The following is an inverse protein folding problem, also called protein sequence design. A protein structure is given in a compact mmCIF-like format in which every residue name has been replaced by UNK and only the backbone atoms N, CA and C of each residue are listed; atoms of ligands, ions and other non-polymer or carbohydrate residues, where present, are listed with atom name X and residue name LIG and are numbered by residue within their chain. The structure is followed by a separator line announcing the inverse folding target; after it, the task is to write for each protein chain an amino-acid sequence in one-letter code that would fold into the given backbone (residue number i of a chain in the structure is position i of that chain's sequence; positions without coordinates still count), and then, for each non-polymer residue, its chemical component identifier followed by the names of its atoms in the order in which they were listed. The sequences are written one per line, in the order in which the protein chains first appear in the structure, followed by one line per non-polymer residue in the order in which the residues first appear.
data_IF_026251617519
#
_entry.id   IF_026251617519
#
_cell.length_a   1.000
_cell.length_b   1.000
_cell.length_c   1.000
_cell.angle_alpha   90.00
_cell.angle_beta   90.00
_cell.angle_gamma   90.00
#
_symmetry.space_group_name_H-M   'P 1'
#
loop_
_entity.id
_entity.type
_entity.pdbx_description
1 polymer ?
#
# COMPACT_ATOMS: atom_id res chain seq x y z
N UNK A 1 0.57 -79.35 -13.82
CA UNK A 1 1.59 -78.96 -13.20
C UNK A 1 1.31 -77.34 -13.31
N UNK A 2 1.08 -77.03 -14.30
CA UNK A 2 1.17 -75.03 -14.66
C UNK A 2 -0.34 -74.65 -14.19
N UNK A 3 -1.30 -75.42 -13.95
CA UNK A 3 -2.70 -74.59 -13.10
C UNK A 3 -2.26 -74.52 -11.30
N UNK A 4 -1.65 -75.48 -10.89
CA UNK A 4 -1.51 -75.20 -9.48
C UNK A 4 -0.69 -74.02 -8.54
N UNK A 5 -0.02 -73.86 -9.67
CA UNK A 5 1.00 -72.60 -9.08
C UNK A 5 0.53 -71.60 -9.72
N UNK A 6 -0.70 -71.39 -10.23
CA UNK A 6 -1.36 -69.89 -10.32
C UNK A 6 -2.30 -69.77 -9.33
N UNK A 7 -2.96 -71.23 -8.49
CA UNK A 7 -3.86 -71.19 -7.58
C UNK A 7 -2.69 -70.70 -6.16
N UNK A 8 -1.32 -71.05 -6.04
CA UNK A 8 -0.78 -70.75 -4.90
C UNK A 8 -0.07 -68.82 -5.40
N UNK A 9 0.05 -68.70 -5.93
CA UNK A 9 0.56 -67.12 -6.53
C UNK A 9 -0.98 -66.31 -6.24
N UNK A 10 -2.03 -66.82 -6.77
CA UNK A 10 -3.20 -66.15 -6.44
C UNK A 10 -3.60 -65.82 -4.64
N UNK A 11 -3.23 -67.16 -4.18
CA UNK A 11 -3.44 -66.73 -2.96
C UNK A 11 -2.67 -66.48 -1.77
N UNK A 12 -1.06 -66.63 -2.17
CA UNK A 12 -0.28 -65.46 -1.73
C UNK A 12 -0.54 -63.91 -1.96
N UNK A 13 -0.77 -63.33 -3.15
CA UNK A 13 -1.44 -62.02 -3.51
C UNK A 13 -2.84 -61.92 -2.79
N UNK A 14 -3.95 -62.46 -2.45
CA UNK A 14 -4.60 -62.08 -1.71
C UNK A 14 -4.48 -61.83 -0.53
N UNK A 15 -3.60 -62.42 0.26
CA UNK A 15 -3.25 -62.86 1.60
C UNK A 15 -1.92 -61.72 1.87
N UNK A 16 -1.49 -60.62 1.14
CA UNK A 16 -0.46 -59.45 0.97
C UNK A 16 -1.93 -58.59 1.20
N UNK A 17 -3.49 -58.32 0.62
CA UNK A 17 -3.84 -57.43 0.96
C UNK A 17 -5.18 -57.18 1.99
N UNK A 18 -4.85 -58.08 3.15
CA UNK A 18 -5.57 -58.06 4.19
C UNK A 18 -4.63 -57.76 5.16
N UNK A 19 -3.42 -56.79 4.89
CA UNK A 19 -2.53 -56.29 6.14
C UNK A 19 -3.36 -54.81 6.01
N UNK A 20 -4.82 -55.15 6.81
CA UNK A 20 -5.33 -53.99 7.30
C UNK A 20 -4.53 -53.16 7.83
N UNK A 21 -4.55 -51.59 7.14
CA UNK A 21 -4.19 -50.84 8.61
C UNK A 21 -5.06 -50.77 9.48
N UNK A 22 -4.26 -51.40 11.01
CA UNK A 22 -4.34 -50.92 11.99
C UNK A 22 -5.19 -49.49 12.17
N UNK A 23 -6.52 -49.38 12.58
CA UNK A 23 -6.76 -48.78 13.08
C UNK A 23 -6.22 -47.41 14.22
N UNK A 24 -5.29 -47.27 13.82
CA UNK A 24 -4.41 -46.37 14.56
C UNK A 24 -5.79 -45.53 15.56
N UNK A 25 -6.00 -45.41 16.38
CA UNK A 25 -7.28 -44.27 17.44
C UNK A 25 -6.25 -43.16 17.18
N UNK A 26 -7.01 -42.51 16.07
CA UNK A 26 -5.57 -40.86 16.13
C UNK A 26 -6.07 -40.69 17.17
N UNK A 27 -6.62 -40.44 18.19
CA UNK A 27 -6.50 -39.89 19.48
C UNK A 27 -5.51 -40.36 20.16
N UNK A 28 -5.12 -41.50 20.02
CA UNK A 28 -3.89 -42.60 20.88
C UNK A 28 -2.03 -42.00 20.31
N UNK A 29 -2.52 -41.65 18.87
CA UNK A 29 -0.85 -41.41 18.11
C UNK A 29 -1.01 -39.76 18.27
N UNK A 30 -1.56 -38.74 18.00
CA UNK A 30 -1.82 -37.53 17.94
C UNK A 30 -2.00 -37.07 19.39
N UNK A 31 -2.02 -36.77 20.65
CA UNK A 31 -2.02 -36.12 21.51
C UNK A 31 -1.32 -34.61 21.27
N UNK A 32 -2.43 -34.09 20.81
CA UNK A 32 -2.63 -32.45 20.47
C UNK A 32 -2.27 -31.73 21.88
N UNK A 33 -1.40 -31.39 22.17
CA UNK A 33 -0.90 -30.78 23.13
C UNK A 33 -1.88 -29.35 23.69
N UNK A 34 -2.74 -29.56 24.50
CA UNK A 34 -3.48 -27.99 24.64
C UNK A 34 -2.76 -26.96 25.11
N UNK A 35 -2.84 -26.11 24.22
CA UNK A 35 -1.71 -24.87 23.75
C UNK A 35 -2.45 -23.49 23.77
N UNK A 36 -2.81 -22.41 24.70
CA UNK A 36 -2.32 -21.13 24.59
C UNK A 36 -1.96 -20.79 23.31
N UNK A 37 -2.79 -19.73 22.70
CA UNK A 37 -2.47 -19.45 21.68
C UNK A 37 -3.51 -17.69 21.53
N UNK A 38 -2.77 -16.58 20.89
CA UNK A 38 -3.49 -15.53 20.23
C UNK A 38 -4.58 -16.07 19.00
N UNK A 39 -5.88 -15.69 19.20
CA UNK A 39 -6.84 -16.63 18.40
C UNK A 39 -7.49 -14.98 17.18
N UNK A 40 -6.94 -13.77 17.42
CA UNK A 40 -7.08 -12.76 16.76
C UNK A 40 -5.97 -12.96 15.54
N UNK A 41 -5.93 -11.60 14.74
CA UNK A 41 -5.27 -11.90 13.32
C UNK A 41 -4.10 -11.42 14.04
N UNK A 42 -2.47 -12.23 13.36
CA UNK A 42 -1.46 -11.97 13.93
C UNK A 42 -0.94 -10.68 13.70
N UNK A 43 -1.49 -10.57 12.39
CA UNK A 43 -1.15 -8.68 12.32
C UNK A 43 -1.86 -7.33 12.34
N UNK A 44 -2.60 -6.49 12.23
CA UNK A 44 -3.84 -5.28 12.21
C UNK A 44 -2.63 -4.42 11.80
N UNK A 45 -3.36 -3.69 10.42
CA UNK A 45 -2.99 -2.81 9.38
C UNK A 45 -3.76 -1.32 9.56
N UNK A 46 -4.78 -1.52 10.00
CA UNK A 46 -6.11 -0.34 9.83
C UNK A 46 -5.80 0.90 11.13
N UNK A 47 -4.82 0.39 11.81
CA UNK A 47 -4.29 1.86 12.89
C UNK A 47 -3.95 3.09 12.11
N UNK A 48 -4.27 3.84 11.59
CA UNK A 48 -4.38 5.43 10.85
C UNK A 48 -3.92 6.69 11.98
N UNK A 49 -2.62 7.34 11.93
CA UNK A 49 -2.43 8.57 12.49
C UNK A 49 -3.20 9.61 11.68
N UNK A 50 -4.17 10.28 12.51
CA UNK A 50 -5.27 11.34 11.61
C UNK A 50 -4.72 12.43 12.44
N UNK A 51 -5.10 13.49 12.07
CA UNK A 51 -4.46 15.12 12.90
C UNK A 51 -6.24 14.87 13.75
N UNK A 52 -7.52 14.24 13.57
CA UNK A 52 -8.39 14.17 14.50
C UNK A 52 -8.94 13.28 15.35
N UNK A 53 -7.89 12.16 15.38
CA UNK A 53 -7.68 10.75 16.01
C UNK A 53 -7.49 11.13 16.66
N UNK A 54 -7.05 10.95 18.22
CA UNK A 54 -6.68 10.85 19.60
C UNK A 54 -6.76 9.98 20.21
N UNK A 55 -7.59 9.07 19.63
CA UNK A 55 -7.81 7.50 20.65
C UNK A 55 -8.60 6.66 19.42
N UNK A 56 -7.81 5.39 19.77
CA UNK A 56 -8.19 4.36 19.31
C UNK A 56 -8.49 2.99 20.13
N UNK A 57 -9.07 1.80 19.95
CA UNK A 57 -9.11 1.02 20.93
C UNK A 57 -8.91 -0.71 19.77
N UNK A 58 -8.39 -1.45 20.57
CA UNK A 58 -8.37 -2.92 19.75
C UNK A 58 -8.40 -3.92 20.98
N UNK A 59 -8.59 -4.82 20.69
CA UNK A 59 -8.76 -5.83 21.61
C UNK A 59 -8.06 -7.29 21.10
N UNK A 60 -7.23 -7.94 21.84
CA UNK A 60 -6.61 -9.36 21.67
C UNK A 60 -7.88 -10.25 22.09
N UNK A 61 -8.18 -11.50 21.40
CA UNK A 61 -8.45 -12.55 22.00
C UNK A 61 -7.44 -13.79 21.61
N UNK A 62 -7.76 -14.32 22.69
CA UNK A 62 -6.82 -15.72 23.18
C UNK A 62 -7.70 -16.83 23.85
N UNK A 63 -6.86 -18.11 23.00
CA UNK A 63 -8.08 -19.36 23.50
C UNK A 63 -7.03 -21.01 23.73
N UNK A 64 -7.45 -21.31 24.14
CA UNK A 64 -6.93 -23.18 24.23
C UNK A 64 -7.54 -23.67 23.01
N UNK A 65 -7.30 -25.07 22.55
CA UNK A 65 -7.60 -25.92 21.65
C UNK A 65 -9.01 -26.81 22.62
N UNK A 66 -9.14 -26.87 23.60
CA UNK A 66 -9.99 -27.54 24.66
C UNK A 66 -9.95 -26.94 26.18
N UNK A 67 -11.09 -26.91 26.80
CA UNK A 67 -11.59 -26.86 27.71
C UNK A 67 -10.49 -27.38 28.79
N UNK A 68 -10.09 -26.60 30.19
CA UNK A 68 -9.01 -26.88 31.06
C UNK A 68 -9.71 -27.61 32.31
N UNK A 69 -9.26 -27.92 33.16
CA UNK A 69 -10.06 -28.25 34.40
C UNK A 69 -9.37 -27.71 35.55
N UNK A 70 -8.22 -26.90 35.35
CA UNK A 70 -8.46 -25.91 36.36
C UNK A 70 -8.06 -24.66 36.00
N UNK A 71 -7.84 -23.84 37.01
CA UNK A 71 -8.18 -22.57 36.15
C UNK A 71 -6.68 -21.58 35.83
N UNK A 72 -6.49 -20.87 34.58
CA UNK A 72 -5.24 -20.82 33.86
C UNK A 72 -5.10 -19.26 34.24
N UNK A 73 -3.83 -18.63 34.63
CA UNK A 73 -3.61 -17.60 34.82
C UNK A 73 -2.48 -16.97 33.32
N UNK A 74 -3.28 -16.01 32.93
CA UNK A 74 -2.42 -15.58 31.34
C UNK A 74 -1.82 -14.08 31.55
N UNK A 75 -0.78 -13.51 31.38
CA UNK A 75 -0.38 -12.31 31.40
C UNK A 75 0.34 -11.94 29.87
N UNK A 76 -0.26 -10.62 29.61
CA UNK A 76 0.19 -10.11 28.18
C UNK A 76 0.82 -8.74 28.62
N UNK A 77 1.74 -8.86 27.77
CA UNK A 77 2.44 -7.23 28.21
C UNK A 77 2.98 -6.81 26.57
N UNK A 78 3.03 -5.41 26.18
CA UNK A 78 3.96 -4.57 24.92
C UNK A 78 5.57 -5.39 24.96
N UNK A 79 6.00 -5.67 23.97
CA UNK A 79 7.43 -5.92 23.96
C UNK A 79 7.83 -5.09 22.69
N UNK A 80 8.37 -4.03 22.62
CA UNK A 80 8.86 -3.03 21.81
C UNK A 80 10.49 -3.54 21.39
N UNK A 81 11.16 -4.26 21.98
CA UNK A 81 11.88 -5.31 21.43
C UNK A 81 11.84 -6.78 20.53
N UNK A 82 10.40 -6.60 19.95
CA UNK A 82 9.72 -7.66 18.76
C UNK A 82 9.60 -6.78 17.69
N UNK A 83 9.93 -5.54 17.42
CA UNK A 83 9.81 -4.73 16.20
C UNK A 83 10.87 -5.24 15.44
N UNK A 84 12.00 -5.69 15.79
CA UNK A 84 12.80 -6.12 14.94
C UNK A 84 12.50 -7.49 14.44
N UNK A 85 12.06 -8.05 15.12
CA UNK A 85 11.41 -9.51 14.40
C UNK A 85 10.32 -9.44 13.80
N UNK A 86 9.94 -8.50 13.84
CA UNK A 86 8.40 -7.98 13.08
C UNK A 86 8.93 -7.56 11.50
N UNK A 87 9.98 -6.78 11.92
CA UNK A 87 10.28 -6.34 10.61
C UNK A 87 11.41 -7.26 9.24
N UNK A 88 12.07 -8.11 10.11
CA UNK A 88 12.38 -9.63 9.61
C UNK A 88 11.75 -10.67 8.75
N UNK A 89 10.47 -10.49 9.88
CA UNK A 89 9.37 -11.86 9.17
C UNK A 89 8.20 -11.09 8.21
N UNK A 90 8.27 -9.84 8.24
CA UNK A 90 7.31 -9.24 7.42
C UNK A 90 8.10 -8.47 6.41
N UNK A 91 9.11 -8.06 6.12
CA UNK A 91 9.84 -7.67 5.03
C UNK A 91 9.61 -5.96 5.40
N UNK A 92 9.29 -5.52 6.57
CA UNK A 92 9.03 -4.44 7.20
C UNK A 92 10.07 -3.45 7.13
N UNK A 93 10.10 -2.23 7.89
CA UNK A 93 10.80 -1.19 8.41
C UNK A 93 10.37 -0.24 9.97
N UNK A 94 9.27 -0.75 9.86
CA UNK A 94 8.36 -0.17 10.94
C UNK A 94 9.34 0.52 12.53
N UNK A 95 8.95 1.06 12.90
CA UNK A 95 9.70 1.95 14.19
C UNK A 95 8.78 1.09 15.66
N UNK A 96 9.57 0.66 16.22
CA UNK A 96 8.53 0.52 17.85
C UNK A 96 8.06 1.38 18.08
N UNK A 97 6.64 1.19 18.17
CA UNK A 97 6.12 2.29 18.89
C UNK A 97 6.04 2.83 20.57
N UNK A 98 6.82 4.04 20.69
CA UNK A 98 6.69 4.60 22.05
C UNK A 98 5.70 4.41 23.22
N UNK A 99 5.94 4.73 24.42
CA UNK A 99 5.08 3.66 25.73
C UNK A 99 4.31 5.05 25.82
N UNK A 100 4.39 6.28 25.56
CA UNK A 100 3.61 7.64 25.38
C UNK A 100 2.24 7.09 24.56
N UNK A 101 2.48 6.58 23.45
CA UNK A 101 1.23 6.38 22.65
C UNK A 101 0.08 4.78 22.38
N UNK A 102 0.19 4.37 24.07
CA UNK A 102 -0.55 3.04 24.37
C UNK A 102 -0.47 3.11 25.67
N UNK A 103 -1.55 1.89 26.10
CA UNK A 103 -1.70 1.57 27.32
C UNK A 103 -3.02 0.15 27.52
N UNK A 104 -2.58 -0.59 28.12
CA UNK A 104 -2.72 -1.75 28.24
C UNK A 104 -3.78 -2.21 29.85
N UNK A 105 -4.95 -1.45 29.88
CA UNK A 105 -5.18 -1.45 31.35
C UNK A 105 -5.05 -2.68 32.07
N UNK A 106 -5.65 -3.75 31.40
CA UNK A 106 -5.49 -5.50 31.99
C UNK A 106 -4.56 -6.09 31.27
N UNK A 107 -3.94 -6.46 32.09
CA UNK A 107 -2.54 -7.37 31.74
C UNK A 107 -2.88 -8.78 32.20
N UNK A 108 -3.68 -8.82 33.01
CA UNK A 108 -3.27 -10.71 33.65
C UNK A 108 -4.69 -10.67 34.20
N UNK A 109 -5.20 -12.13 33.51
CA UNK A 109 -6.50 -12.38 33.16
C UNK A 109 -6.16 -13.58 32.94
N UNK A 110 -8.09 -14.27 33.62
CA UNK A 110 -8.15 -15.61 33.94
C UNK A 110 -9.09 -16.80 33.10
N UNK A 111 -8.33 -17.57 32.75
CA UNK A 111 -9.38 -18.81 32.24
C UNK A 111 -10.09 -19.72 33.32
N UNK A 112 -11.26 -19.74 33.05
CA UNK A 112 -12.11 -20.46 34.30
C UNK A 112 -11.86 -21.94 34.10
N UNK A 113 -12.08 -22.74 35.05
CA UNK A 113 -12.26 -24.20 34.87
C UNK A 113 -13.52 -24.46 33.89
N UNK A 114 -13.27 -25.37 32.81
CA UNK A 114 -13.94 -25.69 31.79
C UNK A 114 -14.40 -24.72 30.62
N UNK A 115 -13.57 -23.38 31.10
CA UNK A 115 -13.17 -22.55 30.02
C UNK A 115 -12.02 -22.80 28.54
N UNK A 116 -12.25 -22.18 27.61
CA UNK A 116 -11.55 -22.26 26.59
C UNK A 116 -11.23 -20.82 26.25
N UNK A 117 -11.15 -19.97 27.26
CA UNK A 117 -10.97 -18.41 26.56
C UNK A 117 -10.92 -17.78 27.88
N UNK A 118 -10.68 -16.78 28.14
CA UNK A 118 -11.26 -15.61 29.14
C UNK A 118 -11.67 -14.23 28.50
N UNK A 119 -11.64 -13.23 29.71
CA UNK A 119 -11.57 -11.61 28.96
C UNK A 119 -10.75 -11.27 27.87
N UNK A 120 -11.42 -10.37 27.09
CA UNK A 120 -10.20 -9.80 25.66
C UNK A 120 -9.61 -9.07 26.71
N UNK A 121 -8.09 -8.62 26.16
CA UNK A 121 -7.07 -7.96 26.40
C UNK A 121 -7.55 -6.70 25.57
N UNK A 122 -7.47 -5.31 26.04
CA UNK A 122 -7.27 -4.24 25.75
C UNK A 122 -6.35 -3.27 25.21
N UNK A 123 -6.26 -3.34 24.18
CA UNK A 123 -4.82 -2.33 23.86
C UNK A 123 -5.59 -1.26 22.94
N UNK A 124 -5.46 0.16 24.13
CA UNK A 124 -5.57 1.41 24.22
C UNK A 124 -4.54 2.23 23.28
N UNK A 125 -4.88 2.98 22.10
CA UNK A 125 -3.69 3.72 21.41
C UNK A 125 -4.01 5.22 21.93
N UNK A 126 -3.58 6.35 22.28
CA UNK A 126 -3.33 7.54 22.37
C UNK A 126 -2.54 8.81 21.87
N UNK A 127 -2.65 9.42 21.53
CA UNK A 127 -2.11 10.95 21.36
C UNK A 127 -1.85 10.36 19.71
N UNK A 128 -2.40 9.65 18.82
CA UNK A 128 -2.09 9.10 17.53
C UNK A 128 -1.66 10.16 16.63
N UNK A 129 -2.00 11.56 17.19
CA UNK A 129 -2.14 12.71 15.74
C UNK A 129 -0.80 13.40 15.92
N UNK A 130 -0.13 12.71 17.25
CA UNK A 130 1.25 13.42 17.86
C UNK A 130 2.28 12.46 17.36
N UNK A 131 1.96 11.33 16.51
CA UNK A 131 3.17 10.55 16.16
C UNK A 131 3.75 11.26 14.41
N UNK A 132 4.70 10.63 14.33
CA UNK A 132 5.40 11.17 12.79
C UNK A 132 4.64 10.27 12.09
N UNK A 133 3.72 11.09 11.28
CA UNK A 133 2.75 10.11 10.08
C UNK A 133 3.22 9.93 8.86
N UNK A 134 5.19 10.58 8.89
CA UNK A 134 6.04 10.07 8.18
C UNK A 134 6.08 8.50 7.69
N UNK A 135 6.23 8.14 9.34
CA UNK A 135 6.66 6.82 10.01
C UNK A 135 5.74 5.37 10.00
N UNK A 136 5.84 4.28 9.65
CA UNK A 136 5.19 3.49 10.13
C UNK A 136 5.92 2.94 11.44
N UNK A 137 4.72 2.78 12.72
CA UNK A 137 5.24 2.10 14.11
C UNK A 137 4.41 0.89 14.06
N UNK A 138 5.29 0.12 14.67
CA UNK A 138 4.76 -1.55 15.39
C UNK A 138 4.55 -1.50 16.71
N UNK A 139 3.38 -2.26 17.25
CA UNK A 139 3.11 -2.64 18.85
C UNK A 139 3.24 -3.80 18.98
N UNK A 140 4.17 -4.73 19.33
CA UNK A 140 4.32 -5.93 19.52
C UNK A 140 3.71 -5.93 20.78
N UNK A 141 2.59 -7.33 21.18
CA UNK A 141 1.86 -7.41 22.50
C UNK A 141 1.81 -8.99 22.19
N UNK A 142 2.31 -9.78 23.46
CA UNK A 142 2.74 -10.69 23.53
C UNK A 142 1.89 -11.08 24.75
N UNK A 143 1.70 -12.75 24.87
CA UNK A 143 1.71 -13.34 26.16
C UNK A 143 2.90 -13.86 26.96
N UNK A 144 3.31 -13.12 27.73
CA UNK A 144 4.48 -13.18 28.55
C UNK A 144 4.49 -14.24 29.42
N UNK A 145 3.52 -14.94 30.60
CA UNK A 145 3.43 -15.96 30.97
C UNK A 145 1.81 -16.31 31.12
N UNK A 146 1.98 -17.74 30.99
CA UNK A 146 0.81 -18.74 31.46
C UNK A 146 1.13 -19.73 32.83
N UNK A 147 0.18 -19.77 33.34
CA UNK A 147 0.06 -20.93 34.72
C UNK A 147 -0.52 -22.79 33.55
N UNK A 148 0.63 -23.46 34.39
CA UNK A 148 -0.10 -24.82 33.92
C UNK A 148 -0.85 -25.40 32.52
N UNK A 149 -0.01 -24.51 32.06
CA UNK A 149 -0.42 -25.32 30.23
C UNK A 149 0.50 -24.82 29.59
N UNK A 150 1.13 -25.30 27.82
CA UNK A 150 2.19 -24.98 26.96
C UNK A 150 1.20 -23.78 26.25
N UNK A 151 2.41 -23.15 25.47
CA UNK A 151 2.33 -21.98 24.79
C UNK A 151 2.30 -22.40 23.50
N UNK A 152 1.64 -22.02 21.78
CA UNK A 152 2.09 -21.89 20.86
C UNK A 152 2.46 -20.78 20.21
N UNK A 153 3.84 -21.23 20.77
CA UNK A 153 5.27 -20.05 20.36
C UNK A 153 5.04 -19.40 19.04
N UNK A 154 4.56 -19.92 17.44
CA UNK A 154 4.00 -19.34 16.54
C UNK A 154 3.04 -18.14 16.67
N UNK A 155 2.27 -18.27 17.31
CA UNK A 155 0.72 -17.73 17.95
C UNK A 155 0.89 -16.71 19.48
N UNK A 156 2.00 -16.82 19.80
CA UNK A 156 1.79 -15.87 20.93
C UNK A 156 2.09 -14.47 20.93
N UNK A 157 2.02 -13.65 20.02
CA UNK A 157 2.12 -12.64 19.75
C UNK A 157 1.67 -11.78 18.57
N UNK A 158 1.00 -10.76 18.68
CA UNK A 158 0.37 -10.06 17.75
C UNK A 158 1.21 -8.56 17.53
N UNK A 159 0.86 -8.06 16.55
CA UNK A 159 1.47 -6.95 15.62
C UNK A 159 0.52 -5.91 15.45
N UNK A 160 0.07 -4.20 16.14
CA UNK A 160 -0.53 -3.27 15.58
C UNK A 160 0.65 -2.56 14.72
N UNK A 161 0.18 -1.88 13.80
CA UNK A 161 0.94 -1.23 12.41
C UNK A 161 -0.22 -0.05 12.60
N UNK A 162 0.69 0.98 13.11
CA UNK A 162 0.09 2.44 12.88
C UNK A 162 1.13 2.70 11.95
N UNK A 163 0.31 3.81 11.22
CA UNK A 163 0.98 4.61 9.83
C UNK A 163 -0.04 5.83 9.34
N UNK A 164 0.90 6.51 8.76
CA UNK A 164 0.15 7.88 8.55
C UNK A 164 -0.84 7.46 7.74
N UNK A 165 -1.86 8.07 7.89
CA UNK A 165 -3.26 8.11 6.95
C UNK A 165 -2.66 9.73 6.79
N UNK A 166 -2.34 9.86 5.64
CA UNK A 166 -2.48 11.32 4.55
C UNK A 166 -3.86 11.24 4.26
N UNK A 167 -5.12 12.04 5.35
CA UNK A 167 -6.64 12.26 5.05
C UNK A 167 -6.31 13.10 3.63
N UNK A 168 -6.85 12.21 2.85
CA UNK A 168 -7.36 13.43 1.27
C UNK A 168 -9.10 13.78 1.71
N UNK A 169 -9.36 14.73 2.30
CA UNK A 169 -10.76 15.54 3.36
C UNK A 169 -11.01 15.88 1.49
N UNK A 170 -10.43 16.46 0.90
CA UNK A 170 -10.72 17.51 -0.45
C UNK A 170 -9.87 17.22 -1.57
N UNK A 171 -10.28 17.08 -2.33
CA UNK A 171 -9.21 17.22 -4.26
C UNK A 171 -9.95 18.28 -5.24
N UNK A 172 -8.78 19.04 -5.77
CA UNK A 172 -9.63 19.01 -7.16
C UNK A 172 -9.64 18.45 -8.27
N UNK A 173 -11.51 19.06 -8.54
CA UNK A 173 -11.61 18.52 -9.77
C UNK A 173 -11.02 19.55 -11.14
N UNK A 174 -10.56 19.02 -11.74
CA UNK A 174 -9.48 19.88 -13.06
C UNK A 174 -10.48 19.55 -14.56
N UNK A 175 -11.75 19.27 -14.58
CA UNK A 175 -12.63 19.23 -15.35
C UNK A 175 -12.52 20.65 -16.48
N UNK A 176 -12.18 20.81 -17.67
CA UNK A 176 -11.77 21.84 -18.06
C UNK A 176 -10.96 23.21 -17.70
N UNK A 177 -10.12 22.83 -16.76
CA UNK A 177 -8.98 23.58 -15.60
C UNK A 177 -7.72 23.24 -16.37
N UNK A 178 -7.09 23.86 -15.79
CA UNK A 178 -5.45 23.56 -15.80
C UNK A 178 -4.52 24.75 -14.77
N UNK A 179 -3.46 23.93 -14.52
CA UNK A 179 -2.30 25.25 -14.22
C UNK A 179 -1.23 24.95 -14.54
N UNK A 180 -1.02 26.64 -15.18
CA UNK A 180 0.22 27.03 -15.52
C UNK A 180 1.19 26.43 -14.46
N UNK A 181 2.68 25.94 -14.57
CA UNK A 181 3.49 26.13 -14.01
C UNK A 181 4.83 27.48 -14.04
N UNK A 182 5.04 28.17 -13.25
CA UNK A 182 5.99 29.23 -13.37
C UNK A 182 7.13 28.50 -12.56
N UNK A 183 8.38 27.58 -12.74
CA UNK A 183 9.34 27.09 -11.62
C UNK A 183 10.18 28.57 -11.07
N UNK A 184 10.01 28.33 -9.52
CA UNK A 184 11.01 28.87 -8.73
C UNK A 184 12.59 28.15 -8.64
N UNK A 185 12.41 27.15 -8.92
CA UNK A 185 13.56 25.19 -9.10
C UNK A 185 14.16 25.61 -9.66
N UNK A 186 15.65 25.38 -10.40
CA UNK A 186 16.13 25.11 -11.71
C UNK A 186 15.71 23.81 -11.88
N UNK A 187 14.65 23.64 -13.20
CA UNK A 187 14.14 22.87 -13.78
C UNK A 187 15.11 22.41 -15.29
N UNK A 188 15.65 23.55 -15.54
CA UNK A 188 16.26 23.66 -17.30
C UNK A 188 16.74 22.44 -17.88
N UNK A 189 17.56 21.25 -16.73
CA UNK A 189 18.38 20.50 -17.54
C UNK A 189 18.60 19.44 -16.25
N UNK A 190 16.94 18.47 -15.86
CA UNK A 190 16.84 17.50 -15.20
C UNK A 190 17.24 16.33 -15.76
N UNK A 191 18.46 15.46 -15.73
CA UNK A 191 19.42 14.05 -15.46
C UNK A 191 18.38 13.48 -15.37
N UNK A 192 17.77 13.14 -14.14
CA UNK A 192 16.77 12.19 -13.99
C UNK A 192 15.64 13.23 -12.83
N UNK A 193 13.88 12.41 -13.61
CA UNK A 193 12.97 12.99 -12.85
C UNK A 193 11.87 11.67 -12.54
N UNK A 194 11.29 12.20 -11.54
CA UNK A 194 10.45 11.33 -11.15
C UNK A 194 8.90 11.89 -11.23
N UNK A 195 8.05 11.67 -11.42
CA UNK A 195 6.74 12.49 -11.59
C UNK A 195 5.38 11.91 -10.94
N UNK A 196 4.73 11.93 -9.56
CA UNK A 196 4.38 11.18 -9.20
C UNK A 196 2.68 11.67 -9.14
N UNK A 197 1.30 11.12 -9.69
CA UNK A 197 0.24 11.88 -9.24
C UNK A 197 -1.03 11.15 -8.52
N UNK A 198 -1.80 11.14 -7.77
CA UNK A 198 -3.35 10.61 -7.73
C UNK A 198 -4.14 11.15 -8.38
N UNK A 199 -4.31 10.30 -9.57
CA UNK A 199 -6.02 10.74 -10.62
C UNK A 199 -7.42 9.81 -10.54
N UNK A 200 -8.26 10.73 -11.13
CA UNK A 200 -9.56 9.96 -10.83
C UNK A 200 -10.21 10.59 -11.91
N UNK A 201 -10.99 9.56 -12.87
CA UNK A 201 -12.00 9.98 -13.69
C UNK A 201 -13.14 9.30 -13.94
N UNK A 202 -13.99 10.07 -14.07
CA UNK A 202 -15.79 9.56 -14.44
C UNK A 202 -15.64 9.19 -15.74
N UNK A 203 -14.94 9.71 -16.26
CA UNK A 203 -15.01 9.29 -18.01
C UNK A 203 -13.74 9.32 -18.69
N UNK A 204 -13.08 8.47 -19.11
CA UNK A 204 -11.72 9.25 -19.92
C UNK A 204 -11.80 9.65 -21.44
N UNK A 205 -13.15 9.43 -22.09
CA UNK A 205 -13.42 9.72 -23.46
C UNK A 205 -14.01 10.98 -23.28
N UNK A 206 -15.18 11.81 -22.28
CA UNK A 206 -15.27 12.75 -21.46
C UNK A 206 -16.00 13.66 -22.92
N UNK A 207 -16.55 12.70 -23.84
CA UNK A 207 -17.57 13.09 -25.08
C UNK A 207 -16.57 14.39 -25.63
N UNK A 208 -15.40 14.32 -25.77
CA UNK A 208 -14.56 15.32 -26.42
C UNK A 208 -14.17 14.72 -27.78
N UNK A 209 -13.88 15.58 -28.76
CA UNK A 209 -13.23 15.48 -29.93
C UNK A 209 -11.45 15.16 -29.68
N UNK A 210 -11.01 16.00 -28.80
CA UNK A 210 -9.84 15.13 -28.44
C UNK A 210 -10.02 14.30 -27.25
N UNK A 211 -9.20 13.35 -27.77
CA UNK A 211 -9.29 11.90 -27.04
C UNK A 211 -8.29 11.97 -25.90
N UNK A 212 -7.44 13.07 -25.94
CA UNK A 212 -5.88 12.86 -25.17
C UNK A 212 -6.62 14.11 -23.68
N UNK A 213 -5.86 13.21 -22.66
CA UNK A 213 -6.13 13.96 -21.33
C UNK A 213 -4.96 14.09 -20.60
N UNK A 214 -3.95 15.32 -20.43
CA UNK A 214 -2.96 15.43 -20.22
C UNK A 214 -2.70 15.88 -18.42
N UNK A 215 -1.96 14.78 -17.91
CA UNK A 215 -1.47 15.05 -16.23
C UNK A 215 -0.90 16.04 -15.95
N UNK A 216 0.73 16.24 -16.59
CA UNK A 216 1.82 17.06 -15.94
C UNK A 216 2.60 17.45 -17.37
N UNK A 217 3.15 18.13 -17.57
CA UNK A 217 4.40 18.41 -18.44
C UNK A 217 4.55 19.20 -19.47
N UNK A 218 5.20 19.02 -20.54
CA UNK A 218 5.28 19.94 -22.03
C UNK A 218 5.53 18.87 -22.73
N UNK A 219 4.48 19.88 -23.78
CA UNK A 219 4.34 19.31 -25.35
C UNK A 219 5.38 19.38 -25.99
N UNK A 220 6.16 17.95 -26.43
CA UNK A 220 6.96 17.97 -27.13
C UNK A 220 8.72 17.79 -26.62
N UNK A 221 8.57 18.14 -24.89
CA UNK A 221 9.43 17.86 -24.24
C UNK A 221 9.20 16.86 -23.18
N UNK A 222 8.55 16.51 -22.23
CA UNK A 222 7.80 15.58 -21.27
C UNK A 222 6.71 15.99 -21.10
N UNK A 223 5.46 14.99 -21.22
CA UNK A 223 4.29 15.18 -20.50
C UNK A 223 4.02 13.70 -20.18
N UNK A 224 3.14 13.57 -19.55
CA UNK A 224 2.19 12.17 -19.01
C UNK A 224 0.94 12.99 -19.63
N UNK A 225 0.48 11.98 -20.28
CA UNK A 225 -0.93 12.06 -20.84
C UNK A 225 -1.65 10.64 -21.29
N UNK A 226 -2.63 11.05 -21.38
CA UNK A 226 -4.08 9.28 -21.27
C UNK A 226 -4.19 9.57 -22.67
N UNK A 227 -4.15 8.28 -23.83
CA UNK A 227 -4.90 8.23 -24.70
C UNK A 227 -5.33 8.95 -25.78
N UNK A 228 -4.06 9.02 -25.79
CA UNK A 228 -3.44 9.35 -27.66
C UNK A 228 -3.16 8.86 -28.66
N UNK A 229 -3.63 9.00 -29.93
CA UNK A 229 -3.64 8.53 -30.92
C UNK A 229 -4.21 7.52 -31.47
N UNK A 230 -3.67 6.17 -31.20
CA UNK A 230 -4.14 4.99 -31.62
C UNK A 230 -4.01 4.04 -30.04
N UNK A 231 -3.90 4.68 -29.13
CA UNK A 231 -4.61 4.28 -27.90
C UNK A 231 -5.29 3.68 -27.32
N UNK A 232 -6.18 2.91 -26.89
CA UNK A 232 -6.80 2.99 -25.61
C UNK A 232 -7.17 4.04 -24.88
N UNK A 233 -8.31 4.71 -24.80
CA UNK A 233 -8.91 5.97 -24.17
C UNK A 233 -7.93 6.03 -22.69
N UNK A 234 -8.20 5.24 -21.85
CA UNK A 234 -7.38 4.98 -20.74
C UNK A 234 -5.75 4.77 -20.56
N UNK A 235 -5.48 4.78 -21.42
CA UNK A 235 -3.90 4.18 -21.39
C UNK A 235 -3.09 5.24 -21.14
N UNK A 236 -2.22 5.48 -20.27
CA UNK A 236 -1.02 6.35 -19.92
C UNK A 236 -0.56 6.03 -21.05
N UNK A 237 0.51 7.38 -21.07
CA UNK A 237 1.93 7.35 -22.15
C UNK A 237 2.59 8.45 -21.64
N UNK A 238 3.55 8.52 -21.71
CA UNK A 238 4.87 9.15 -20.99
C UNK A 238 5.13 9.48 -22.53
N UNK A 239 5.47 11.02 -22.95
CA UNK A 239 6.45 11.65 -23.94
C UNK A 239 7.27 12.29 -23.40
N UNK A 240 8.61 11.53 -23.89
CA UNK A 240 10.20 12.27 -23.30
C UNK A 240 10.83 12.45 -24.63
N UNK A 241 11.89 12.83 -24.73
CA UNK A 241 13.20 13.01 -25.22
C UNK A 241 13.59 11.51 -25.96
N UNK A 242 13.10 11.44 -27.27
CA UNK A 242 13.78 9.79 -28.00
C UNK A 242 12.69 8.84 -27.95
N UNK A 243 11.66 9.60 -27.44
CA UNK A 243 9.81 8.64 -27.54
C UNK A 243 9.12 8.60 -26.65
N UNK A 244 7.69 8.09 -26.90
CA UNK A 244 6.89 7.80 -25.85
C UNK A 244 6.88 6.58 -25.64
N UNK A 245 7.03 6.16 -24.14
CA UNK A 245 6.84 5.17 -23.65
C UNK A 245 5.09 5.22 -23.00
N UNK A 246 4.49 3.90 -22.12
CA UNK A 246 4.73 2.51 -22.84
C UNK A 246 4.70 2.43 -24.59
N UNK A 247 4.72 1.44 -24.90
CA UNK A 247 4.39 1.73 -26.81
C UNK A 247 3.09 1.23 -26.94
N UNK A 248 2.17 1.36 -28.17
CA UNK A 248 1.12 1.67 -27.91
C UNK A 248 0.37 0.21 -28.11
N UNK A 249 1.14 -0.89 -28.14
CA UNK A 249 0.89 -2.18 -28.33
C UNK A 249 1.00 -2.44 -27.52
N UNK A 250 1.55 -1.99 -25.99
CA UNK A 250 1.85 -2.79 -24.84
C UNK A 250 0.56 -3.89 -23.83
N UNK A 251 0.98 -4.35 -23.42
CA UNK A 251 0.10 -5.31 -23.03
C UNK A 251 -0.95 -5.12 -22.09
N UNK A 252 -2.08 -5.55 -22.15
CA UNK A 252 -3.59 -4.99 -21.24
C UNK A 252 -2.59 -5.24 -19.56
N UNK A 253 -3.54 -4.09 -18.87
CA UNK A 253 -3.28 -3.88 -17.46
C UNK A 253 -3.17 -2.63 -16.94
N UNK A 254 -2.38 -1.96 -18.23
CA UNK A 254 -1.99 -0.71 -18.02
C UNK A 254 -2.95 0.77 -18.18
N UNK A 255 -4.28 0.12 -18.89
CA UNK A 255 -5.26 1.26 -18.70
C UNK A 255 -5.37 2.06 -17.25
N UNK A 256 -5.97 2.75 -16.82
CA UNK A 256 -6.35 3.70 -16.26
C UNK A 256 -8.14 3.19 -15.85
N UNK A 257 -8.38 2.76 -14.46
CA UNK A 257 -10.01 2.75 -14.22
C UNK A 257 -10.53 3.91 -14.28
N UNK A 258 -12.23 4.04 -14.51
CA UNK A 258 -12.79 4.81 -13.95
C UNK A 258 -13.43 4.90 -12.57
N UNK A 259 -13.80 6.23 -12.42
CA UNK A 259 -14.32 5.85 -10.76
C UNK A 259 -13.48 5.40 -9.84
N UNK A 260 -12.46 5.10 -9.72
CA UNK A 260 -11.07 5.07 -8.70
C UNK A 260 -10.06 5.59 -9.02
N UNK A 261 -9.59 6.02 -7.48
CA UNK A 261 -8.15 6.46 -7.50
C UNK A 261 -6.76 6.06 -8.09
N UNK A 262 -6.28 6.24 -8.84
CA UNK A 262 -5.06 5.14 -9.28
C UNK A 262 -3.92 6.55 -8.57
N UNK A 263 -2.77 5.58 -8.14
CA UNK A 263 -1.73 6.72 -7.94
C UNK A 263 -0.65 6.16 -9.40
N UNK A 264 -0.48 6.68 -10.31
CA UNK A 264 0.52 6.81 -10.98
C UNK A 264 2.20 7.33 -10.63
N UNK A 265 2.77 6.86 -11.38
CA UNK A 265 4.42 7.36 -11.53
C UNK A 265 4.68 7.35 -12.49
N UNK A 266 5.51 7.96 -12.65
CA UNK A 266 6.57 7.87 -14.20
C UNK A 266 8.20 8.12 -13.63
N UNK A 267 9.18 7.28 -14.31
CA UNK A 267 10.44 7.54 -14.03
C UNK A 267 10.82 7.71 -15.02
N UNK A 268 11.96 8.76 -15.36
CA UNK A 268 12.96 8.75 -16.28
C UNK A 268 14.54 9.91 -15.72
N UNK A 269 15.06 8.50 -16.10
CA UNK A 269 16.45 8.85 -15.70
C UNK A 269 17.61 8.30 -16.85
N UNK A 270 18.66 9.25 -17.15
CA UNK A 270 19.32 9.27 -18.44
C UNK A 270 20.58 8.52 -17.87
N UNK A 271 21.15 8.45 -16.45
CA UNK A 271 22.44 8.06 -15.94
C UNK A 271 22.43 6.26 -16.20
N UNK A 272 21.38 5.30 -15.61
CA UNK A 272 21.01 4.27 -16.12
C UNK A 272 20.05 4.00 -17.50
N UNK A 273 19.71 4.75 -17.68
CA UNK A 273 18.73 5.08 -19.16
C UNK A 273 17.33 4.59 -18.35
N UNK A 274 16.79 4.26 -17.41
CA UNK A 274 15.96 3.45 -17.01
C UNK A 274 14.53 4.80 -17.20
N UNK A 275 13.34 4.11 -18.25
CA UNK A 275 11.97 4.63 -18.66
C UNK A 275 11.08 3.55 -17.56
N UNK A 276 10.42 4.01 -16.58
CA UNK A 276 9.31 3.08 -16.09
C UNK A 276 8.05 4.11 -15.81
N UNK A 277 7.17 3.27 -15.50
CA UNK A 277 6.22 3.34 -15.46
C UNK A 277 5.14 2.38 -14.43
N UNK A 278 4.79 3.26 -13.28
CA UNK A 278 4.28 2.68 -12.34
C UNK A 278 2.92 3.04 -12.25
N UNK A 279 2.06 1.80 -11.69
CA UNK A 279 0.53 2.22 -11.60
C UNK A 279 0.29 1.38 -10.11
N UNK A 280 -0.27 2.18 -8.95
CA UNK A 280 -0.61 2.07 -7.91
C UNK A 280 0.79 1.35 -6.96
N UNK A 281 2.19 1.79 -7.26
CA UNK A 281 3.14 1.02 -6.60
C UNK A 281 4.05 -0.04 -7.50
N UNK A 282 2.96 -0.24 -8.63
CA UNK A 282 3.67 -1.84 -9.03
C UNK A 282 4.29 -0.85 -10.67
N UNK A 283 5.41 -1.37 -10.75
CA UNK A 283 5.78 -1.51 -12.25
C UNK A 283 5.19 -1.99 -13.07
N UNK A 284 4.49 -1.60 -14.30
CA UNK A 284 3.59 -1.96 -15.40
C UNK A 284 4.80 -1.68 -16.46
N UNK A 285 5.32 -0.48 -17.23
CA UNK A 285 6.67 -0.89 -18.11
C UNK A 285 7.43 -0.59 -17.56
N UNK A 286 8.92 -1.13 -18.11
CA UNK A 286 10.03 -0.57 -17.68
C UNK A 286 11.12 -0.90 -19.15
N UNK A 287 11.62 0.23 -19.65
CA UNK A 287 12.56 -0.14 -20.38
C UNK A 287 13.68 0.49 -20.24
N UNK A 288 15.28 0.56 -20.93
CA UNK A 288 16.27 1.20 -21.06
C UNK A 288 16.84 2.45 -22.26
N UNK A 289 15.97 3.40 -22.05
CA UNK A 289 16.02 4.25 -23.55
C UNK A 289 16.09 5.67 -23.56
N UNK A 290 16.28 5.98 -22.03
CA UNK A 290 16.53 7.85 -21.57
C UNK A 290 17.71 7.82 -22.20
N UNK A 291 18.11 9.28 -22.59
CA UNK A 291 19.45 9.52 -23.52
C UNK A 291 19.45 11.17 -23.37
N UNK A 292 18.40 12.03 -23.10
CA UNK A 292 18.39 13.06 -22.82
C UNK A 292 17.82 13.83 -21.86
N UNK A 293 18.22 15.06 -21.40
CA UNK A 293 18.02 15.39 -20.10
C UNK A 293 16.44 16.32 -20.55
N UNK A 294 15.91 16.52 -19.36
CA UNK A 294 14.37 17.39 -19.55
C UNK A 294 14.31 18.68 -19.16
N UNK A 295 13.87 19.44 -19.92
CA UNK A 295 13.46 20.98 -19.85
C UNK A 295 11.76 21.03 -19.19
N UNK A 296 11.97 21.66 -17.83
CA UNK A 296 10.56 22.01 -17.63
C UNK A 296 10.21 23.53 -17.62
N UNK A 297 11.00 24.09 -17.62
CA UNK A 297 11.03 26.19 -17.98
C UNK A 297 9.90 26.75 -18.27
N UNK A 298 9.62 26.49 -20.01
CA UNK A 298 8.32 26.82 -20.53
C UNK A 298 7.63 25.69 -21.14
N UNK A 299 6.15 26.77 -20.76
CA UNK A 299 4.92 25.70 -21.25
C UNK A 299 4.35 24.72 -20.04
N UNK A 300 4.78 24.70 -19.20
CA UNK A 300 4.62 23.91 -18.14
C UNK A 300 3.65 23.79 -17.40
N UNK A 301 2.78 22.42 -17.60
CA UNK A 301 1.39 22.71 -16.68
C UNK A 301 1.02 21.23 -16.05
N UNK A 302 -0.17 21.38 -15.41
CA UNK A 302 -0.71 20.52 -14.89
C UNK A 302 -2.25 20.50 -15.51
N UNK A 303 -2.38 19.17 -16.15
CA UNK A 303 -4.52 19.21 -16.50
C UNK A 303 -3.94 20.00 -18.17
N UNK A 304 -3.14 20.23 -18.79
CA UNK A 304 -2.60 21.15 -19.71
C UNK A 304 -1.74 20.49 -21.12
N UNK A 305 -1.88 20.51 -22.46
CA UNK A 305 -0.93 19.86 -23.53
C UNK A 305 -0.37 21.16 -24.28
N UNK A 306 -0.97 20.76 -25.50
CA UNK A 306 -0.86 21.87 -26.88
C UNK A 306 -1.86 22.64 -26.67
N UNK A 307 -2.94 22.55 -26.15
CA UNK A 307 -4.08 23.37 -26.19
C UNK A 307 -5.05 23.54 -25.04
N UNK A 308 -5.97 23.98 -24.77
CA UNK A 308 -6.70 24.22 -23.45
C UNK A 308 -7.86 22.79 -23.71
N UNK A 309 -7.97 21.92 -24.72
CA UNK A 309 -9.02 20.83 -24.79
C UNK A 309 -8.64 19.46 -24.40
N UNK A 310 -7.47 19.63 -23.99
CA UNK A 310 -6.30 18.36 -23.33
C UNK A 310 -6.41 18.08 -22.00
N UNK A 311 -7.68 19.02 -21.56
CA UNK A 311 -7.33 18.62 -19.58
C UNK A 311 -7.59 17.35 -19.09
N UNK A 312 -7.78 16.77 -18.07
CA UNK A 312 -8.07 15.63 -17.46
C UNK A 312 -9.63 16.03 -16.93
N UNK A 313 -10.05 14.96 -17.46
CA UNK A 313 -11.50 14.41 -17.14
C UNK A 313 -11.99 14.18 -15.70
N UNK A 314 -11.65 14.48 -14.86
CA UNK A 314 -11.61 14.52 -13.23
C UNK A 314 -10.98 15.13 -11.96
N UNK A 315 -10.62 14.37 -11.31
CA UNK A 315 -10.10 14.84 -9.85
C UNK A 315 -8.21 14.31 -9.90
N UNK A 316 -7.46 15.21 -9.21
CA UNK A 316 -6.21 15.34 -8.76
C UNK A 316 -5.57 16.04 -7.86
N UNK A 317 -5.20 14.29 -7.16
CA UNK A 317 -4.38 15.06 -5.94
C UNK A 317 -2.77 14.74 -5.73
N UNK A 318 -1.77 15.26 -4.91
CA UNK A 318 -0.37 14.31 -4.51
C UNK A 318 0.37 14.70 -5.58
N UNK A 319 0.17 15.76 -6.57
CA UNK A 319 1.16 16.02 -7.44
C UNK A 319 2.58 16.01 -6.75
N UNK A 320 3.35 15.69 -7.24
CA UNK A 320 4.84 15.56 -6.52
C UNK A 320 5.87 15.55 -8.04
N UNK A 321 6.80 16.26 -7.95
CA UNK A 321 8.44 16.90 -8.66
C UNK A 321 9.41 16.47 -8.40
N UNK A 322 10.18 15.07 -8.79
CA UNK A 322 11.42 14.59 -7.98
C UNK A 322 12.78 14.71 -9.03
N UNK A 323 13.76 15.36 -8.29
CA UNK A 323 15.18 15.09 -9.31
C UNK A 323 15.66 13.98 -9.09
N UNK A 324 15.08 12.83 -8.28
CA UNK A 324 15.93 11.43 -8.29
C UNK A 324 14.68 10.58 -8.77
N UNK A 325 15.48 9.25 -8.78
CA UNK A 325 14.83 8.41 -9.06
C UNK A 325 13.98 7.63 -8.18
N UNK A 326 12.60 7.44 -8.28
CA UNK A 326 12.19 7.10 -6.71
C UNK A 326 11.77 5.17 -7.30
N UNK A 327 12.27 4.46 -6.03
CA UNK A 327 12.15 3.35 -5.93
C UNK A 327 10.66 2.39 -6.17
N UNK A 328 10.30 1.65 -6.25
CA UNK A 328 9.03 0.70 -6.24
C UNK A 328 8.62 0.95 -4.76
N UNK A 329 9.19 0.34 -3.80
CA UNK A 329 9.12 0.34 -2.09
C UNK A 329 8.69 2.03 -1.90
N UNK A 330 9.34 2.86 -2.43
CA UNK A 330 9.26 4.35 -1.64
C UNK A 330 7.81 4.25 -2.63
N UNK A 331 7.68 4.88 -3.96
CA UNK A 331 6.27 4.88 -4.52
C UNK A 331 5.28 4.27 -3.92
N UNK A 332 5.07 2.65 -3.63
CA UNK A 332 4.06 1.85 -2.95
C UNK A 332 4.02 2.12 -1.22
N UNK A 333 4.61 2.85 -0.85
CA UNK A 333 4.53 3.22 1.08
C UNK A 333 3.80 4.77 0.90
N UNK A 334 4.19 5.43 -0.30
CA UNK A 334 3.68 6.78 0.29
C UNK A 334 2.88 7.15 -1.09
N UNK A 335 1.75 6.81 -1.29
CA UNK A 335 0.52 7.11 -2.13
C UNK A 335 0.12 8.18 -1.91
N UNK A 336 0.20 8.50 -1.05
CA UNK A 336 -1.00 9.85 -0.36
C UNK A 336 -0.15 10.70 0.44
N UNK A 337 1.06 11.12 0.59
CA UNK A 337 1.57 11.41 1.34
C UNK A 337 3.42 11.16 1.00
N UNK A 338 4.15 12.13 1.10
CA UNK A 338 5.52 12.66 1.42
C UNK A 338 5.66 13.41 2.38
N UNK A 339 7.48 13.55 3.13
CA UNK A 339 7.76 14.91 4.08
C UNK A 339 8.13 15.82 2.79
N UNK A 340 7.71 16.92 2.91
CA UNK A 340 8.06 17.89 2.40
C UNK A 340 9.11 18.53 2.05
N UNK A 341 10.14 17.54 3.11
CA UNK A 341 11.53 18.36 3.35
C UNK A 341 12.42 17.04 2.17
N UNK A 342 11.94 15.50 1.87
CA UNK A 342 12.19 15.03 1.65
C UNK A 342 13.63 15.43 0.36
N UNK A 343 14.76 14.96 0.20
CA UNK A 343 15.66 15.03 -0.87
C UNK A 343 15.49 14.33 -1.84
N UNK A 344 15.90 15.87 -2.74
CA UNK A 344 15.31 15.71 -4.23
C UNK A 344 13.59 15.77 -4.93
N UNK A 345 12.44 16.25 -3.69
CA UNK A 345 11.92 16.83 -3.92
C UNK A 345 11.52 17.94 -4.13
N UNK A 346 10.82 18.59 -5.78
CA UNK A 346 11.50 19.62 -6.25
C UNK A 346 10.02 20.69 -5.89
N UNK A 347 8.91 19.87 -6.31
CA UNK A 347 7.84 20.40 -5.99
C UNK A 347 6.17 19.32 -5.59
N UNK A 348 6.28 19.74 -4.22
CA UNK A 348 4.61 18.92 -3.68
C UNK A 348 3.23 19.73 -3.94
N UNK A 349 2.54 19.53 -4.20
CA UNK A 349 0.90 20.32 -4.39
C UNK A 349 0.25 18.89 -4.21
N UNK A 350 -0.69 19.27 -2.95
CA UNK A 350 -1.60 18.73 -2.49
C UNK A 350 -3.35 18.44 -3.08
N UNK A 351 -3.16 19.57 -3.87
CA UNK A 351 -4.76 20.32 -4.13
C UNK A 351 -5.66 19.52 -3.49
N UNK A 352 -5.61 20.10 -1.93
CA UNK A 352 -6.30 20.26 -0.74
C UNK A 352 -6.70 21.15 -0.02
N UNK A 353 -6.37 22.57 -0.77
CA UNK A 353 -6.54 23.92 -0.37
C UNK A 353 -8.45 23.97 0.24
N UNK A 354 -9.38 23.25 -0.60
CA UNK A 354 -10.53 23.60 -0.42
C UNK A 354 -11.52 24.71 -1.21
N UNK A 355 -10.52 25.84 -1.28
CA UNK A 355 -10.80 27.19 -1.62
C UNK A 355 -9.91 28.01 -2.58
N UNK A 356 -10.26 29.10 -3.53
CA UNK A 356 -9.39 29.50 -4.30
C UNK A 356 -8.78 29.07 -5.06
N UNK A 357 -7.93 29.94 -5.79
CA UNK A 357 -7.01 29.38 -7.29
C UNK A 357 -5.94 28.79 -6.89
N UNK A 358 -5.19 29.48 -6.11
CA UNK A 358 -3.84 28.64 -5.44
C UNK A 358 -3.42 27.43 -4.83
N UNK A 359 -2.69 26.86 -5.36
CA UNK A 359 -2.67 25.11 -4.95
C UNK A 359 -0.63 25.81 -4.43
N UNK A 360 -0.58 25.38 -3.23
CA UNK A 360 0.79 25.40 -2.69
C UNK A 360 1.76 24.44 -2.37
N UNK A 361 2.95 24.99 -2.73
CA UNK A 361 4.29 24.34 -2.74
C UNK A 361 4.82 23.74 -2.00
N UNK A 362 4.09 22.99 -1.39
CA UNK A 362 4.24 22.05 0.66
C UNK A 362 6.01 22.16 0.22
N UNK A 363 6.81 21.92 -0.30
CA UNK A 363 8.27 21.48 -0.32
C UNK A 363 8.77 23.58 0.45
N UNK A 364 8.45 24.33 0.26
CA UNK A 364 8.75 25.76 0.68
C UNK A 364 9.50 26.57 -0.49
N UNK A 365 10.15 25.17 -1.81
CA UNK A 365 10.55 25.88 -2.90
C UNK A 365 10.06 27.25 -3.82
N UNK A 366 8.86 27.19 -2.92
CA UNK A 366 8.16 28.79 -3.82
C UNK A 366 7.28 28.49 -5.16
N UNK A 367 7.17 26.90 -5.79
CA UNK A 367 6.50 26.82 -6.51
C UNK A 367 4.95 26.55 -7.05
N UNK A 368 4.81 27.63 -6.24
CA UNK A 368 3.10 27.57 -5.90
C UNK A 368 2.25 27.91 -7.51
N UNK A 369 0.81 27.23 -7.62
CA UNK A 369 0.33 27.14 -8.84
C UNK A 369 -0.99 28.07 -8.71
N UNK A 370 -1.25 28.64 -9.76
CA UNK A 370 -2.17 29.46 -9.59
C UNK A 370 -3.93 28.53 -11.23
N UNK A 371 -4.66 28.52 -10.69
CA UNK A 371 -5.11 27.37 -11.76
C UNK A 371 -6.46 28.50 -12.66
N UNK A 372 -6.52 28.40 -14.30
CA UNK A 372 -6.59 28.60 -14.84
C UNK A 372 -8.21 29.49 -14.64
N UNK A 373 -8.97 28.74 -14.25
CA UNK A 373 -10.50 29.19 -13.44
C UNK A 373 -10.40 28.28 -12.07
N UNK A 374 -11.53 29.00 -11.27
CA UNK A 374 -11.66 28.51 -10.16
C UNK A 374 -11.94 26.93 -9.88
N UNK A 375 -10.93 25.92 -9.61
CA UNK A 375 -11.01 24.45 -9.18
C UNK A 375 -12.35 24.32 -8.74
N UNK A 376 -12.90 23.40 -9.45
CA UNK A 376 -14.24 22.42 -8.32
C UNK A 376 -13.47 21.88 -7.03
N UNK A 377 -13.63 22.14 -5.78
CA UNK A 377 -13.35 21.50 -5.01
C UNK A 377 -13.68 20.36 -4.31
N UNK A 378 -13.84 19.18 -4.79
CA UNK A 378 -14.72 17.92 -4.30
C UNK A 378 -14.25 17.51 -3.10
N UNK A 379 -15.26 17.22 -1.77
CA UNK A 379 -14.94 16.39 -0.67
C UNK A 379 -14.92 15.32 -1.09
N UNK A 380 -13.60 14.39 -0.55
CA UNK A 380 -13.88 13.05 -0.23
C UNK A 380 -13.70 12.14 1.26
N UNK A 381 -14.73 11.57 0.94
CA UNK A 381 -15.43 10.82 1.74
C UNK A 381 -14.07 9.54 1.67
N UNK A 382 -12.89 9.42 2.49
CA UNK A 382 -12.03 8.58 2.37
C UNK A 382 -12.78 7.11 2.70
N UNK A 383 -13.14 6.72 1.74
CA UNK A 383 -13.22 4.39 2.11
C UNK A 383 -12.43 4.14 2.16
N UNK A 384 -11.77 3.78 3.14
CA UNK A 384 -10.47 2.64 3.11
C UNK A 384 -10.57 1.91 2.06
N UNK A 385 -11.90 1.01 1.39
CA UNK A 385 -11.75 -0.14 0.61
C UNK A 385 -10.67 0.32 -0.91
N UNK A 386 -9.43 -0.55 -1.04
CA UNK A 386 -9.09 -0.80 -2.32
C UNK A 386 -7.76 -0.15 -2.62
N UNK A 387 -6.86 -0.22 -1.71
CA UNK A 387 -5.38 -0.60 -2.33
C UNK A 387 -4.62 -1.67 -1.47
N UNK A 388 -5.40 -2.80 -1.66
CA UNK A 388 -4.76 -4.12 -1.41
C UNK A 388 -3.48 -4.49 -2.17
N UNK A 389 -3.01 -4.37 -1.27
CA UNK A 389 -1.17 -5.09 -2.32
C UNK A 389 -1.79 -6.36 -2.03
N UNK A 390 -1.32 -6.96 -3.62
CA UNK A 390 -1.53 -8.41 -3.94
C UNK A 390 -0.69 -9.47 -2.63
N UNK A 391 -1.57 -10.09 -2.24
CA UNK A 391 -1.44 -10.83 -1.99
C UNK A 391 -0.67 -11.99 -2.42
N UNK A 392 0.45 -12.25 -2.88
CA UNK A 392 0.92 -13.29 -3.31
C UNK A 392 1.02 -14.81 -3.03
N UNK A 393 -0.78 -15.39 -3.37
CA UNK A 393 -0.71 -16.20 -2.92
C UNK A 393 0.45 -17.64 -3.30
N UNK A 394 1.27 -17.80 -2.36
CA UNK A 394 2.04 -19.06 -2.98
C UNK A 394 0.87 -20.74 -2.44
N UNK A 395 0.68 -20.76 -3.92
CA UNK A 395 -0.42 -21.78 -3.96
C UNK A 395 1.52 -23.10 -3.85
N UNK A 396 1.35 -23.14 -2.74
CA UNK A 396 1.94 -24.75 -2.30
C UNK A 396 1.56 -26.02 -2.85
#
# INVERSE_FOLDING_TARGET
MKLHIYQLAFIAFTAFTVSSCKDTDINDEHHYDNKLYISSVPVTEDLLIKDDVLFDSRKITYRLAAPVDNEIQVSFDAKPSLAATYNLSYGDNATALPEAFYDIPVKNVTIQPGGISGDDIIVNFVNLNQLDDSRRYVLPVTITNVSGIGLLESARTTYFIIKGAALINVVANIKENYFPIKWNSDVSKMITITVEALVRSDDWVAKRDNALSSVFGIEGNFLIRIGDGDRPRDQLQAFVPGGSFPPANHAPGIGLPVDEWVHIAVVYNTVNKNRIYYKNGVAVYKDQSANSTVDLTKNCYIGRSFDGTRWLPGEISEVRIWSVERTAEQIADNPYKVNPASEGLVAYWKFNEGSGKVVIDRTGNGNDITASKDPIWVPVAVSYTHLRAHETVLDL
#
